data_IF_311994654254
#
_entry.id   IF_311994654254
#
_cell.length_a   1.000
_cell.length_b   1.000
_cell.length_c   1.000
_cell.angle_alpha   90.00
_cell.angle_beta   90.00
_cell.angle_gamma   90.00
#
_symmetry.space_group_name_H-M   'P 1'
#
loop_
_entity.id
_entity.type
_entity.pdbx_description
1 polymer ?
#
# COMPACT_ATOMS: atom_id res chain seq x y z
N UNK A 1 11.82 -7.10 25.97
CA UNK A 1 11.61 -7.40 24.78
C UNK A 1 12.04 -7.15 23.61
N UNK A 2 12.25 -5.32 24.27
CA UNK A 2 11.98 -4.73 22.65
C UNK A 2 13.58 -5.14 21.67
N UNK A 3 14.35 -5.27 22.11
CA UNK A 3 15.49 -5.58 21.57
C UNK A 3 15.33 -6.79 20.31
N UNK A 4 14.79 -8.31 20.90
CA UNK A 4 14.38 -8.67 19.96
C UNK A 4 13.75 -8.51 18.70
N UNK A 5 12.88 -7.31 18.78
CA UNK A 5 11.44 -7.25 17.46
C UNK A 5 13.05 -6.07 16.63
N UNK A 6 13.86 -5.54 17.26
CA UNK A 6 14.52 -4.53 16.47
C UNK A 6 15.34 -5.51 15.59
N UNK A 7 15.52 -6.85 16.29
CA UNK A 7 16.37 -7.85 15.31
C UNK A 7 15.48 -8.59 14.35
N UNK A 8 14.29 -8.75 15.16
CA UNK A 8 13.78 -9.33 14.03
C UNK A 8 12.98 -8.69 12.57
N UNK A 9 13.45 -6.84 12.75
CA UNK A 9 13.35 -5.88 11.69
C UNK A 9 14.21 -5.69 10.96
N UNK A 10 15.67 -5.98 11.69
CA UNK A 10 17.10 -5.56 11.05
C UNK A 10 16.71 -7.40 9.72
N UNK A 11 16.24 -8.21 10.59
CA UNK A 11 16.52 -9.86 9.65
C UNK A 11 15.22 -9.02 8.10
N UNK A 12 14.04 -8.99 8.84
CA UNK A 12 13.20 -9.04 7.79
C UNK A 12 13.82 -7.65 6.43
N UNK A 13 14.29 -6.55 7.15
CA UNK A 13 15.12 -5.82 6.03
C UNK A 13 16.03 -6.43 5.20
N UNK A 14 17.07 -7.05 5.73
CA UNK A 14 18.24 -7.93 5.39
C UNK A 14 17.44 -9.08 4.51
N UNK A 15 16.32 -9.80 4.29
CA UNK A 15 15.90 -10.97 3.49
C UNK A 15 14.79 -9.91 2.81
N UNK A 16 14.66 -8.69 2.62
CA UNK A 16 14.21 -7.84 1.19
C UNK A 16 12.71 -7.80 1.58
N UNK A 17 12.10 -8.31 2.84
CA UNK A 17 10.69 -8.53 2.99
C UNK A 17 10.12 -7.32 2.94
N UNK A 18 8.54 -7.41 2.78
CA UNK A 18 7.92 -6.23 3.38
C UNK A 18 6.67 -7.05 4.55
N UNK A 19 6.70 -5.74 4.57
CA UNK A 19 5.31 -5.55 6.16
C UNK A 19 4.20 -4.81 5.99
N UNK A 20 3.64 -5.87 6.75
CA UNK A 20 1.76 -5.65 6.92
C UNK A 20 1.42 -5.89 8.70
N UNK A 21 0.06 -5.18 9.01
CA UNK A 21 -0.59 -5.38 10.11
C UNK A 21 -1.55 -5.99 9.62
N UNK A 22 -1.87 -7.22 10.73
CA UNK A 22 -2.73 -8.18 10.38
C UNK A 22 -3.01 -9.21 11.14
N UNK A 23 -4.33 -9.77 11.40
CA UNK A 23 -4.49 -11.25 11.98
C UNK A 23 -5.05 -12.14 11.26
N UNK A 24 -3.63 -13.07 12.16
CA UNK A 24 -3.98 -14.74 11.33
C UNK A 24 -5.10 -14.96 11.91
N UNK A 25 -6.27 -15.85 10.86
CA UNK A 25 -7.74 -16.43 12.05
C UNK A 25 -7.78 -17.55 11.11
N UNK A 26 -8.02 -18.74 11.52
CA UNK A 26 -8.42 -19.79 10.91
C UNK A 26 -9.65 -19.63 10.08
N UNK A 27 -9.82 -20.12 9.33
CA UNK A 27 -10.68 -20.42 8.17
C UNK A 27 -12.05 -21.78 9.06
N UNK A 28 -13.26 -21.31 8.16
CA UNK A 28 -14.36 -22.51 8.37
C UNK A 28 -13.79 -24.07 8.31
N UNK A 29 -12.44 -24.03 7.78
CA UNK A 29 -11.48 -25.43 7.20
C UNK A 29 -10.18 -25.51 8.47
N UNK A 30 -10.02 -24.61 9.27
CA UNK A 30 -8.85 -24.53 9.91
C UNK A 30 -7.39 -24.50 9.29
N UNK A 31 -7.84 -23.61 8.07
CA UNK A 31 -6.46 -23.00 7.22
C UNK A 31 -6.47 -21.80 7.94
N UNK A 32 -5.19 -21.48 8.06
CA UNK A 32 -4.80 -19.89 8.56
C UNK A 32 -5.06 -18.91 7.19
N UNK A 33 -5.58 -18.16 7.41
CA UNK A 33 -5.96 -17.18 6.56
C UNK A 33 -5.74 -15.82 7.09
N UNK A 34 -5.33 -14.94 6.10
CA UNK A 34 -4.79 -13.50 6.57
C UNK A 34 -5.61 -12.32 7.08
N UNK A 35 -6.42 -11.92 7.86
CA UNK A 35 -7.19 -10.79 8.03
C UNK A 35 -6.19 -9.46 7.67
N UNK A 36 -6.07 -8.62 6.73
CA UNK A 36 -5.20 -7.79 6.60
C UNK A 36 -6.21 -6.34 6.97
N UNK A 37 -7.37 -6.63 7.60
CA UNK A 37 -8.04 -5.47 7.80
C UNK A 37 -8.26 -5.24 9.73
N UNK A 38 -7.86 -7.17 9.85
CA UNK A 38 -7.77 -6.90 11.98
C UNK A 38 -6.93 -6.95 12.36
N UNK A 39 -6.51 -6.72 13.22
CA UNK A 39 -5.04 -7.01 13.96
C UNK A 39 -4.91 -5.55 14.43
N UNK A 40 -3.80 -5.37 15.61
CA UNK A 40 -2.93 -4.07 16.36
C UNK A 40 -1.79 -4.20 16.90
N UNK A 41 -0.52 -3.98 16.49
CA UNK A 41 0.66 -4.03 16.10
C UNK A 41 1.34 -2.68 17.16
N UNK A 42 0.90 -2.80 18.79
CA UNK A 42 1.23 -1.91 19.71
C UNK A 42 2.73 -1.66 19.91
N UNK A 43 3.51 -1.00 20.22
CA UNK A 43 5.26 -1.35 21.40
C UNK A 43 5.85 -2.10 20.39
N UNK A 44 6.57 -3.33 20.72
CA UNK A 44 7.52 -3.97 20.20
C UNK A 44 7.50 -3.95 18.76
N UNK A 45 6.56 -4.93 18.22
CA UNK A 45 6.07 -5.32 17.11
C UNK A 45 5.82 -3.72 15.98
N UNK A 46 5.78 -2.49 16.41
CA UNK A 46 6.02 -1.70 15.61
C UNK A 46 7.00 -1.26 15.37
N UNK A 47 7.96 -1.73 16.07
CA UNK A 47 9.46 -1.90 15.37
C UNK A 47 9.89 -2.62 14.62
N UNK A 48 9.70 -4.44 14.97
CA UNK A 48 9.86 -5.11 13.42
C UNK A 48 9.36 -4.86 12.37
N UNK A 49 7.60 -4.17 12.24
CA UNK A 49 7.85 -3.34 11.28
C UNK A 49 8.43 -2.66 10.32
N UNK A 50 8.92 -1.63 11.29
CA UNK A 50 10.00 -0.89 10.17
C UNK A 50 10.82 -1.75 9.48
N UNK A 51 10.74 -2.86 9.39
CA UNK A 51 11.99 -3.33 8.63
C UNK A 51 11.74 -3.85 7.78
N UNK A 52 10.50 -3.77 7.14
CA UNK A 52 10.02 -3.72 6.17
C UNK A 52 10.61 -3.22 4.80
N UNK A 53 11.25 -3.63 3.36
CA UNK A 53 11.92 -2.71 2.29
C UNK A 53 10.59 -1.77 2.31
N UNK A 54 9.37 -2.19 2.16
CA UNK A 54 8.14 -1.85 1.86
C UNK A 54 6.86 -2.16 3.03
N UNK A 55 6.28 -1.16 3.65
CA UNK A 55 5.30 -1.09 5.06
C UNK A 55 4.02 -0.71 4.35
N UNK A 56 3.19 -1.27 4.12
CA UNK A 56 1.74 -0.89 3.77
C UNK A 56 1.08 -0.04 4.63
N UNK A 57 0.42 0.85 3.46
CA UNK A 57 0.11 2.38 4.59
C UNK A 57 -1.25 1.89 5.29
N UNK A 58 -1.64 0.67 4.91
CA UNK A 58 -3.23 0.15 5.32
C UNK A 58 -3.12 -0.12 6.76
N UNK A 59 -1.83 -0.15 7.03
CA UNK A 59 -1.17 -0.42 8.61
C UNK A 59 -1.05 0.34 9.18
N UNK A 60 -1.42 1.71 9.33
CA UNK A 60 -0.76 2.78 9.91
C UNK A 60 -1.43 3.18 11.31
N UNK A 61 -3.27 2.90 11.09
CA UNK A 61 -4.24 3.11 11.86
C UNK A 61 -4.13 2.15 12.89
N UNK A 62 -3.12 1.13 12.70
CA UNK A 62 -2.91 -0.31 13.50
C UNK A 62 -1.49 -0.19 14.16
N UNK A 63 -0.62 0.81 14.25
CA UNK A 63 1.14 0.53 14.50
C UNK A 63 0.62 1.63 15.67
N UNK A 64 1.03 1.31 16.97
CA UNK A 64 1.30 1.74 18.63
C UNK A 64 2.58 2.01 18.36
N UNK A 65 3.28 3.08 19.22
CA UNK A 65 4.65 3.65 19.77
C UNK A 65 4.59 4.22 20.80
N UNK A 66 5.40 3.39 21.99
CA UNK A 66 5.28 3.75 23.52
C UNK A 66 6.42 4.37 23.44
N UNK A 67 6.89 5.06 24.49
CA UNK A 67 7.88 5.87 25.25
C UNK A 67 8.44 4.31 25.67
N UNK A 68 9.68 4.21 25.41
CA UNK A 68 10.52 3.55 26.06
C UNK A 68 11.05 4.02 27.54
N UNK A 69 10.59 3.19 28.60
CA UNK A 69 10.84 3.36 30.22
C UNK A 69 11.65 2.67 30.62
N UNK A 70 12.32 1.57 30.19
CA UNK A 70 13.57 0.61 31.15
C UNK A 70 14.34 -0.25 30.51
N UNK A 71 16.09 0.30 30.66
CA UNK A 71 16.95 -0.40 29.56
C UNK A 71 17.19 -1.70 29.43
N UNK A 72 16.50 -2.59 31.19
CA UNK A 72 16.41 -4.50 31.05
C UNK A 72 15.78 -4.52 30.19
N UNK A 73 14.55 -3.81 29.59
CA UNK A 73 14.13 -4.38 27.93
C UNK A 73 14.66 -5.18 26.52
N UNK A 74 15.92 -4.55 27.06
CA UNK A 74 17.04 -5.01 25.56
C UNK A 74 17.86 -6.08 26.24
N UNK A 75 18.24 -6.73 27.15
CA UNK A 75 18.95 -7.24 27.65
C UNK A 75 19.09 -9.27 27.22
N UNK A 76 18.47 -9.39 26.59
CA UNK A 76 17.66 -10.69 26.23
C UNK A 76 18.35 -10.75 24.83
N UNK A 77 19.17 -9.86 24.08
CA UNK A 77 19.42 -9.86 23.36
C UNK A 77 21.32 -11.25 23.07
N UNK A 78 21.07 -12.27 22.80
CA UNK A 78 22.36 -13.06 22.17
C UNK A 78 22.95 -12.75 21.01
N UNK A 79 23.49 -11.33 20.90
CA UNK A 79 24.15 -11.35 19.72
C UNK A 79 25.45 -10.78 20.00
N UNK A 80 26.69 -11.22 18.93
CA UNK A 80 28.05 -10.47 19.24
C UNK A 80 27.75 -9.32 19.22
N UNK A 81 27.50 -8.63 19.99
CA UNK A 81 27.37 -7.29 20.00
C UNK A 81 27.46 -6.91 21.53
N UNK A 82 27.68 -7.99 22.05
CA UNK A 82 27.64 -8.36 23.72
C UNK A 82 28.88 -7.55 24.49
N UNK A 83 29.70 -7.26 23.90
CA UNK A 83 30.58 -6.01 24.85
C UNK A 83 29.51 -4.86 24.88
N UNK A 84 28.89 -3.86 24.35
CA UNK A 84 28.48 -2.67 24.14
C UNK A 84 27.85 -2.59 25.26
N UNK A 85 27.02 -3.74 25.75
CA UNK A 85 25.80 -3.95 26.15
C UNK A 85 25.50 -4.02 27.90
N UNK A 86 26.46 -4.86 28.56
CA UNK A 86 26.86 -5.09 29.66
C UNK A 86 27.32 -3.92 30.83
N UNK A 87 27.58 -2.95 30.97
CA UNK A 87 28.26 -2.27 32.05
C UNK A 87 27.46 -0.88 31.95
N UNK A 88 25.50 -1.02 32.25
CA UNK A 88 24.79 -0.35 31.86
C UNK A 88 23.84 0.24 32.94
N UNK A 89 24.27 1.32 33.64
CA UNK A 89 23.18 1.42 34.53
C UNK A 89 23.06 3.31 34.23
N UNK A 90 21.82 3.82 34.12
CA UNK A 90 21.68 5.00 33.40
C UNK A 90 22.67 5.75 33.25
N UNK A 91 23.72 4.84 32.00
CA UNK A 91 24.22 5.35 30.75
C UNK A 91 23.31 5.39 29.61
N UNK A 92 22.44 4.52 30.20
CA UNK A 92 22.10 3.28 28.88
C UNK A 92 20.59 3.88 28.41
N UNK A 93 19.88 4.95 28.97
CA UNK A 93 18.63 5.55 28.26
C UNK A 93 19.09 6.51 27.04
N UNK A 94 20.76 6.96 27.31
CA UNK A 94 20.78 7.82 26.41
C UNK A 94 21.91 7.02 25.23
N UNK A 95 22.56 5.98 25.56
CA UNK A 95 22.75 4.64 24.36
C UNK A 95 21.87 4.10 23.42
N UNK A 96 20.55 3.63 24.62
CA UNK A 96 19.59 3.06 24.25
C UNK A 96 18.77 4.30 22.85
N UNK A 97 18.45 5.03 23.17
CA UNK A 97 18.02 6.31 22.67
C UNK A 97 19.08 6.48 21.43
N UNK A 98 20.44 6.45 21.39
CA UNK A 98 21.07 6.31 20.01
C UNK A 98 20.98 5.60 19.45
N UNK A 99 20.85 4.26 19.42
CA UNK A 99 20.38 3.12 19.20
C UNK A 99 19.09 2.82 18.55
N UNK A 100 18.20 3.06 18.88
CA UNK A 100 16.52 2.95 18.24
C UNK A 100 16.87 4.31 17.37
N UNK A 101 17.30 5.38 17.35
CA UNK A 101 17.65 6.47 16.13
C UNK A 101 18.41 5.56 15.21
N UNK A 102 19.50 5.24 15.17
CA UNK A 102 20.67 4.03 14.59
C UNK A 102 18.95 3.31 13.42
N UNK A 103 18.70 2.52 14.15
CA UNK A 103 17.66 1.55 13.78
C UNK A 103 16.54 1.80 12.70
N UNK A 104 16.09 3.16 13.20
CA UNK A 104 15.27 4.07 12.55
C UNK A 104 15.07 4.53 10.85
N UNK A 105 16.68 5.47 11.46
CA UNK A 105 17.90 5.91 10.27
C UNK A 105 17.74 4.82 8.99
N UNK A 106 18.17 3.91 9.61
CA UNK A 106 18.80 2.43 8.88
C UNK A 106 18.00 2.10 8.35
N UNK A 107 16.08 1.76 8.87
CA UNK A 107 14.94 1.31 8.29
C UNK A 107 14.30 2.33 7.24
N UNK A 108 14.94 3.54 7.05
CA UNK A 108 14.50 4.41 6.16
C UNK A 108 13.37 5.27 6.77
N UNK A 109 13.40 5.41 8.14
CA UNK A 109 12.37 6.51 8.92
C UNK A 109 12.95 7.14 9.00
N UNK A 110 12.15 8.54 9.04
CA UNK A 110 12.53 9.85 9.77
C UNK A 110 12.77 9.37 10.79
N UNK A 111 13.36 10.13 11.90
CA UNK A 111 13.64 9.95 13.22
C UNK A 111 13.53 10.78 14.02
N UNK A 112 12.58 12.14 13.28
CA UNK A 112 12.12 12.58 14.14
C UNK A 112 10.40 12.45 14.44
N UNK A 113 10.52 10.95 13.96
CA UNK A 113 8.91 9.86 14.68
C UNK A 113 9.24 10.03 16.33
N UNK A 114 10.27 9.63 16.66
CA UNK A 114 10.75 8.98 18.26
C UNK A 114 10.38 10.58 18.90
N UNK A 115 10.30 11.95 18.42
CA UNK A 115 9.89 13.14 19.37
C UNK A 115 8.22 13.21 19.46
N UNK A 116 7.48 12.01 18.56
CA UNK A 116 6.67 12.26 18.89
C UNK A 116 5.55 11.72 20.38
N UNK A 117 6.25 10.45 20.89
CA UNK A 117 6.16 9.53 21.44
C UNK A 117 6.64 9.59 22.91
N UNK A 118 7.83 10.25 22.39
CA UNK A 118 8.92 10.69 23.71
C UNK A 118 8.13 11.62 24.69
N UNK A 119 7.14 12.25 23.69
CA UNK A 119 6.56 13.62 24.72
C UNK A 119 5.15 12.86 25.44
N UNK A 120 5.04 11.71 25.38
CA UNK A 120 3.95 10.99 26.23
C UNK A 120 4.10 10.10 27.03
N UNK A 121 2.97 9.93 28.15
CA UNK A 121 3.08 9.57 28.97
C UNK A 121 3.72 7.50 29.02
N UNK A 122 4.08 6.82 30.44
CA UNK A 122 4.22 6.14 29.98
C UNK A 122 3.84 4.47 29.68
N UNK A 123 2.09 4.81 29.90
CA UNK A 123 0.82 4.07 29.73
C UNK A 123 0.03 4.58 28.83
N UNK A 124 0.13 5.13 27.99
CA UNK A 124 0.25 5.69 26.57
C UNK A 124 0.65 5.42 25.36
N UNK A 125 -0.12 4.70 24.51
CA UNK A 125 0.26 4.54 22.94
C UNK A 125 -0.05 5.73 21.87
N UNK A 126 0.91 5.88 21.23
CA UNK A 126 1.14 7.21 20.65
C UNK A 126 0.90 6.70 18.33
N UNK A 127 -0.62 6.98 18.12
CA UNK A 127 -0.31 6.40 16.78
C UNK A 127 -0.46 7.75 15.72
N UNK A 128 -0.10 7.39 14.84
CA UNK A 128 -0.06 8.16 13.33
C UNK A 128 -1.13 7.67 12.71
N UNK A 129 -1.55 8.92 12.00
CA UNK A 129 -2.25 9.21 10.52
C UNK A 129 -1.18 8.70 9.31
N UNK A 130 -2.34 8.83 8.32
CA UNK A 130 -1.91 8.28 7.06
C UNK A 130 -0.43 9.02 6.63
N UNK A 131 -0.84 10.59 6.81
CA UNK A 131 -0.19 11.65 6.20
C UNK A 131 1.20 11.55 7.14
N UNK A 132 1.04 11.51 8.24
CA UNK A 132 2.32 12.22 9.43
C UNK A 132 3.06 10.67 8.98
N UNK A 133 2.22 9.17 8.74
CA UNK A 133 2.67 8.07 8.68
C UNK A 133 3.99 8.29 6.98
N UNK A 134 3.32 8.87 6.34
CA UNK A 134 3.51 9.10 4.99
C UNK A 134 4.96 9.84 5.19
N UNK A 135 4.93 11.42 5.70
CA UNK A 135 5.56 12.32 6.16
C UNK A 135 7.15 11.74 6.57
N UNK A 136 6.93 10.84 7.94
CA UNK A 136 7.90 10.50 8.15
C UNK A 136 8.40 9.17 7.89
N UNK A 137 7.92 9.04 6.92
CA UNK A 137 8.40 6.89 6.41
C UNK A 137 8.16 6.21 7.33
N UNK A 138 6.75 6.01 8.28
CA UNK A 138 6.70 4.96 8.61
C UNK A 138 5.65 3.62 8.20
N UNK A 139 5.26 4.31 7.21
CA UNK A 139 4.82 3.15 6.44
C UNK A 139 5.30 3.84 4.81
N UNK A 140 5.10 2.80 3.95
CA UNK A 140 5.52 3.11 2.86
C UNK A 140 4.64 2.49 1.78
N UNK A 141 3.22 3.95 1.51
CA UNK A 141 2.62 3.24 0.34
C UNK A 141 1.65 4.36 -0.23
N UNK A 142 2.37 4.91 -1.65
CA UNK A 142 1.08 5.48 -2.85
C UNK A 142 1.29 3.99 -3.57
N UNK A 143 0.53 3.08 -3.78
CA UNK A 143 0.62 2.08 -4.49
C UNK A 143 0.90 2.48 -5.82
N UNK A 144 0.30 3.66 -6.39
CA UNK A 144 0.24 4.87 -7.32
C UNK A 144 0.47 5.82 -6.87
N UNK A 145 1.58 6.56 -7.78
CA UNK A 145 2.22 7.85 -7.39
C UNK A 145 0.75 9.07 -8.01
N UNK A 146 0.95 10.16 -7.94
CA UNK A 146 0.16 11.16 -8.23
C UNK A 146 -0.45 11.00 -9.92
N UNK A 147 -1.40 11.39 -10.48
CA UNK A 147 -1.96 11.33 -11.28
C UNK A 147 -1.84 12.69 -12.09
N UNK A 148 -1.59 12.41 -13.41
CA UNK A 148 -0.50 12.99 -14.78
C UNK A 148 -1.43 13.17 -15.71
N UNK A 149 -1.86 14.41 -16.40
CA UNK A 149 -2.16 14.57 -17.62
C UNK A 149 -1.59 14.19 -18.47
N UNK A 150 -1.60 13.69 -19.81
CA UNK A 150 -0.76 13.82 -21.03
C UNK A 150 -1.74 13.51 -22.17
N UNK A 151 -1.09 14.39 -23.33
CA UNK A 151 -1.48 14.61 -24.51
C UNK A 151 -1.64 13.29 -25.29
N UNK A 152 -2.68 12.30 -26.02
CA UNK A 152 -2.96 10.95 -26.61
C UNK A 152 -3.20 11.33 -28.29
N UNK A 153 -2.62 11.46 -29.28
CA UNK A 153 -3.55 11.61 -30.34
C UNK A 153 -4.37 13.03 -30.18
N UNK A 154 -5.28 13.41 -30.14
CA UNK A 154 -6.17 14.36 -30.76
C UNK A 154 -6.76 14.37 -29.27
N UNK A 155 -6.68 13.64 -27.81
CA UNK A 155 -7.60 13.36 -26.75
C UNK A 155 -6.11 13.81 -25.20
N UNK A 156 -6.74 13.64 -24.20
CA UNK A 156 -6.00 13.94 -23.18
C UNK A 156 -6.44 12.48 -22.68
N UNK A 157 -5.36 12.11 -21.72
CA UNK A 157 -5.30 10.84 -21.02
C UNK A 157 -5.24 11.43 -19.23
N UNK A 158 -5.70 10.49 -18.10
CA UNK A 158 -4.90 11.00 -16.92
C UNK A 158 -4.83 9.59 -17.22
N UNK A 159 -3.12 9.22 -16.16
CA UNK A 159 -2.39 8.43 -15.74
C UNK A 159 -2.03 8.35 -14.45
N UNK A 160 -1.87 7.16 -13.95
CA UNK A 160 -1.23 7.50 -12.47
C UNK A 160 -0.55 5.85 -12.82
N UNK A 161 0.97 6.35 -12.27
CA UNK A 161 2.08 4.86 -11.87
C UNK A 161 2.08 4.18 -11.17
N UNK A 162 2.59 3.03 -11.04
CA UNK A 162 3.35 2.51 -9.89
C UNK A 162 4.17 3.18 -8.99
N UNK A 163 4.78 3.28 -7.76
CA UNK A 163 5.53 3.98 -6.90
C UNK A 163 5.84 2.66 -5.72
N UNK A 164 6.92 2.35 -5.45
CA UNK A 164 7.65 1.55 -4.71
C UNK A 164 7.69 -0.03 -5.87
N UNK A 165 8.19 -0.89 -5.08
CA UNK A 165 8.25 -2.22 -5.64
C UNK A 165 6.58 -2.84 -5.69
N UNK A 166 6.21 -4.12 -6.53
CA UNK A 166 5.14 -4.95 -6.47
C UNK A 166 5.08 -5.39 -5.45
N UNK A 167 4.42 -5.41 -4.46
CA UNK A 167 3.81 -7.23 -4.10
C UNK A 167 3.90 -8.31 -5.29
N UNK A 168 4.43 -9.26 -5.21
CA UNK A 168 4.59 -10.53 -6.14
C UNK A 168 3.28 -10.62 -6.70
N UNK A 169 2.38 -10.07 -6.04
CA UNK A 169 1.07 -10.32 -6.57
C UNK A 169 0.19 -9.68 -7.14
N UNK A 170 0.87 -7.99 -6.56
CA UNK A 170 0.65 -6.75 -7.69
C UNK A 170 0.59 -6.85 -8.98
N UNK A 171 0.42 -7.00 -9.70
CA UNK A 171 0.74 -6.85 -11.29
C UNK A 171 0.54 -5.82 -12.29
N UNK A 172 -0.12 -4.64 -11.62
CA UNK A 172 -0.83 -3.67 -12.30
C UNK A 172 0.50 -2.40 -12.25
N UNK A 173 1.57 -1.79 -13.18
CA UNK A 173 2.00 -1.13 -13.34
C UNK A 173 1.00 0.33 -13.45
N UNK A 174 0.21 0.80 -14.14
CA UNK A 174 0.21 1.96 -14.64
C UNK A 174 -1.52 1.77 -14.48
N UNK A 175 -2.16 2.54 -14.33
CA UNK A 175 -3.66 2.88 -15.12
C UNK A 175 -4.29 4.01 -15.63
N UNK A 176 -4.79 4.07 -16.42
CA UNK A 176 -4.69 5.23 -17.63
C UNK A 176 -6.21 5.33 -17.61
N UNK A 177 -6.89 6.45 -17.82
CA UNK A 177 -8.26 7.00 -17.98
C UNK A 177 -8.15 7.77 -19.22
N UNK A 178 -9.31 7.83 -20.30
CA UNK A 178 -9.19 7.83 -21.27
C UNK A 178 -10.84 7.83 -21.83
N UNK A 179 -11.08 8.54 -22.78
CA UNK A 179 -12.71 8.28 -23.50
C UNK A 179 -12.52 8.23 -24.90
N UNK A 180 -13.32 7.69 -25.84
CA UNK A 180 -13.42 7.49 -26.97
C UNK A 180 -14.57 7.49 -27.21
N UNK A 181 -14.85 8.03 -28.60
CA UNK A 181 -16.64 8.75 -29.26
C UNK A 181 -16.46 7.41 -30.50
N UNK A 182 -18.03 6.55 -29.90
CA UNK A 182 -18.41 5.18 -30.17
C UNK A 182 -19.94 5.94 -30.60
N UNK A 183 -20.58 6.28 -32.10
CA UNK A 183 -21.92 6.90 -32.92
C UNK A 183 -22.33 8.23 -31.91
N UNK A 184 -21.10 8.98 -31.78
CA UNK A 184 -21.19 10.04 -31.16
C UNK A 184 -21.64 9.80 -30.06
N UNK A 185 -21.38 8.95 -29.09
CA UNK A 185 -21.88 9.13 -27.58
C UNK A 185 -20.11 8.54 -27.20
N UNK A 186 -20.17 9.96 -25.84
CA UNK A 186 -18.95 9.77 -24.90
C UNK A 186 -18.84 8.42 -24.73
N UNK A 187 -17.60 7.66 -24.07
CA UNK A 187 -17.53 6.35 -23.57
C UNK A 187 -16.50 6.24 -22.82
N UNK A 188 -16.39 6.66 -21.82
CA UNK A 188 -14.82 6.82 -20.96
C UNK A 188 -14.73 5.23 -20.69
N UNK A 189 -13.29 5.35 -20.53
CA UNK A 189 -12.29 3.67 -20.12
C UNK A 189 -11.34 3.82 -19.34
N UNK A 190 -11.26 3.03 -18.63
CA UNK A 190 -9.94 2.74 -17.32
C UNK A 190 -9.01 1.56 -18.21
N UNK A 191 -7.56 2.09 -18.63
CA UNK A 191 -6.73 1.05 -18.91
C UNK A 191 -5.78 0.66 -18.07
N UNK A 192 -5.50 -1.03 -17.25
CA UNK A 192 -4.52 -1.50 -16.86
C UNK A 192 -3.42 -1.79 -17.43
N UNK A 193 -2.21 -1.42 -17.39
CA UNK A 193 -0.55 -2.14 -18.04
C UNK A 193 -0.43 -2.44 -16.81
N UNK A 194 -0.04 -3.82 -17.43
CA UNK A 194 0.54 -4.86 -17.22
C UNK A 194 1.80 -5.32 -17.21
N UNK A 195 3.15 -5.55 -16.79
CA UNK A 195 4.49 -6.12 -17.56
C UNK A 195 4.24 -7.63 -17.77
N UNK A 196 4.25 -7.83 -18.85
CA UNK A 196 4.07 -9.29 -19.66
C UNK A 196 5.07 -9.67 -18.90
N UNK A 197 4.80 -11.09 -18.03
CA UNK A 197 5.29 -12.30 -18.19
C UNK A 197 5.10 -13.28 -19.08
N UNK A 198 6.00 -14.24 -18.99
CA UNK A 198 6.22 -15.48 -20.40
C UNK A 198 4.57 -16.28 -20.35
N UNK A 199 4.30 -16.08 -19.78
CA UNK A 199 3.09 -17.33 -19.78
C UNK A 199 1.31 -16.27 -18.83
N UNK A 200 1.53 -15.14 -19.21
CA UNK A 200 0.50 -14.41 -18.98
C UNK A 200 -0.27 -14.44 -20.09
N UNK A 201 -1.91 -14.41 -20.47
CA UNK A 201 -2.38 -14.46 -21.56
C UNK A 201 -4.17 -13.26 -20.78
N UNK A 202 -3.71 -12.26 -21.63
CA UNK A 202 -5.48 -11.68 -21.27
C UNK A 202 -6.45 -12.36 -20.74
N UNK A 203 -6.82 -13.27 -21.79
CA UNK A 203 -8.39 -13.94 -22.06
C UNK A 203 -8.47 -14.54 -20.37
N UNK A 204 -7.15 -14.96 -19.95
CA UNK A 204 -7.37 -15.98 -18.48
C UNK A 204 -8.05 -15.11 -17.22
N UNK A 205 -7.67 -13.54 -17.26
CA UNK A 205 -7.48 -12.83 -16.32
C UNK A 205 -8.77 -12.21 -16.36
N UNK A 206 -9.50 -12.02 -17.57
CA UNK A 206 -10.49 -10.85 -17.73
C UNK A 206 -12.20 -11.66 -17.42
N UNK A 207 -12.04 -13.16 -17.85
CA UNK A 207 -13.04 -13.89 -17.50
C UNK A 207 -14.18 -13.80 -16.57
N UNK A 208 -13.57 -13.31 -15.51
CA UNK A 208 -14.93 -12.92 -14.13
C UNK A 208 -15.40 -11.54 -14.40
N UNK A 209 -14.86 -10.77 -15.14
CA UNK A 209 -15.00 -9.79 -14.52
C UNK A 209 -14.06 -8.59 -13.86
N UNK A 210 -14.58 -7.85 -13.31
CA UNK A 210 -14.11 -6.84 -12.71
C UNK A 210 -15.00 -6.06 -11.28
N UNK A 211 -14.53 -5.08 -10.33
CA UNK A 211 -14.91 -4.83 -9.38
C UNK A 211 -14.43 -3.37 -9.19
N UNK A 212 -15.10 -2.27 -8.96
CA UNK A 212 -14.67 -0.98 -8.96
C UNK A 212 -15.05 -0.50 -7.72
N UNK A 213 -14.73 0.04 -6.58
CA UNK A 213 -15.08 -0.06 -5.11
C UNK A 213 -14.40 1.08 -4.75
N UNK A 214 -15.07 1.70 -3.81
CA UNK A 214 -15.20 3.42 -2.88
C UNK A 214 -15.45 2.57 -1.75
N UNK A 215 -14.64 3.62 -1.19
CA UNK A 215 -15.14 3.80 0.92
C UNK A 215 -15.53 5.29 0.99
N UNK A 216 -16.65 5.00 1.74
CA UNK A 216 -16.74 6.04 2.79
C UNK A 216 -16.23 5.41 4.21
N UNK A 217 -16.53 6.78 5.32
CA UNK A 217 -16.19 6.45 6.52
C UNK A 217 -16.92 5.59 7.48
N UNK A 218 -17.16 4.72 7.30
CA UNK A 218 -18.40 3.30 7.64
C UNK A 218 -18.47 1.92 6.38
N UNK A 219 -18.73 2.63 5.35
CA UNK A 219 -18.54 1.78 4.31
C UNK A 219 -18.38 1.46 3.14
N UNK A 220 -18.35 0.26 2.07
CA UNK A 220 -17.10 -0.23 1.23
C UNK A 220 -18.32 -0.64 0.81
N UNK A 221 -18.15 0.21 -0.88
CA UNK A 221 -19.40 -0.16 -1.97
C UNK A 221 -18.60 -0.52 -3.03
N UNK A 222 -19.60 -1.80 -4.04
CA UNK A 222 -19.11 -2.30 -4.82
C UNK A 222 -19.49 -1.87 -6.29
N UNK A 223 -19.18 -1.73 -7.08
CA UNK A 223 -19.75 -1.26 -8.63
C UNK A 223 -19.43 -2.88 -9.52
N UNK A 224 -20.01 -3.98 -9.55
CA UNK A 224 -19.73 -4.37 -10.67
C UNK A 224 -19.03 -4.06 -11.99
N UNK A 225 -18.28 -4.96 -12.50
CA UNK A 225 -18.25 -4.80 -14.06
C UNK A 225 -18.12 -6.31 -14.52
N UNK A 226 -19.49 -5.92 -15.58
CA UNK A 226 -19.02 -6.95 -16.92
C UNK A 226 -17.93 -7.57 -17.24
N UNK A 227 -17.77 -8.93 -17.52
CA UNK A 227 -16.73 -9.60 -18.43
C UNK A 227 -17.18 -8.39 -19.67
N UNK A 228 -17.66 -8.88 -20.50
CA UNK A 228 -18.65 -7.98 -21.14
C UNK A 228 -17.81 -6.74 -22.04
N UNK A 229 -17.53 -6.29 -21.12
CA UNK A 229 -16.81 -4.71 -20.32
C UNK A 229 -15.30 -4.45 -20.50
N UNK A 230 -14.87 -5.51 -21.03
CA UNK A 230 -13.16 -6.02 -20.06
C UNK A 230 -12.91 -6.46 -21.70
N UNK A 231 -11.74 -5.87 -22.09
CA UNK A 231 -11.03 -6.25 -23.36
C UNK A 231 -9.49 -6.24 -22.80
N UNK A 232 -8.95 -7.41 -23.23
CA UNK A 232 -7.67 -8.05 -22.79
C UNK A 232 -6.26 -7.88 -24.26
N UNK A 233 -5.50 -7.33 -24.45
CA UNK A 233 -4.60 -7.80 -25.55
C UNK A 233 -3.24 -7.69 -25.07
N UNK A 234 -2.07 -8.14 -25.73
CA UNK A 234 -0.73 -7.68 -25.95
C UNK A 234 -0.13 -6.69 -26.22
N UNK A 235 0.78 -5.79 -25.90
CA UNK A 235 1.53 -4.86 -26.90
C UNK A 235 2.71 -4.52 -25.96
N UNK A 236 3.56 -4.89 -26.83
CA UNK A 236 5.24 -5.09 -26.46
C UNK A 236 5.38 -5.40 -25.10
N UNK A 237 5.57 -4.42 -24.67
CA UNK A 237 6.15 -5.19 -22.77
C UNK A 237 5.04 -5.16 -21.81
N UNK A 238 3.91 -5.15 -22.21
CA UNK A 238 2.86 -4.82 -21.78
C UNK A 238 1.39 -5.67 -21.83
N UNK A 239 0.72 -6.16 -21.32
CA UNK A 239 -0.68 -6.89 -21.18
C UNK A 239 -1.39 -5.78 -20.77
N UNK A 240 -2.24 -5.68 -21.47
CA UNK A 240 -3.40 -3.54 -21.59
C UNK A 240 -4.68 -4.80 -20.99
N UNK A 241 -5.12 -4.25 -20.24
CA UNK A 241 -6.70 -4.66 -19.71
C UNK A 241 -7.44 -3.88 -19.83
N UNK A 242 -8.18 -3.38 -20.92
CA UNK A 242 -9.23 -1.98 -20.88
C UNK A 242 -10.80 -2.41 -20.52
N UNK A 243 -10.82 -1.28 -19.65
CA UNK A 243 -12.81 -1.90 -19.10
C UNK A 243 -13.13 -0.61 -19.63
N UNK A 244 -14.63 -0.91 -19.91
CA UNK A 244 -15.52 -0.03 -20.48
C UNK A 244 -16.15 0.75 -19.41
N UNK A 245 -16.29 1.81 -18.82
CA UNK A 245 -17.01 2.33 -17.65
C UNK A 245 -18.18 2.91 -18.51
N UNK A 246 -19.46 2.41 -17.31
CA UNK A 246 -20.51 2.96 -17.34
C UNK A 246 -20.55 4.03 -16.26
N UNK A 247 -21.79 4.99 -16.17
CA UNK A 247 -22.02 6.33 -15.45
C UNK A 247 -21.39 5.86 -14.21
N UNK A 248 -22.37 4.66 -13.38
CA UNK A 248 -21.24 4.47 -12.08
C UNK A 248 -20.36 4.19 -11.97
N UNK A 249 -18.89 3.97 -12.66
CA UNK A 249 -17.95 3.65 -12.81
C UNK A 249 -17.24 4.56 -12.86
N UNK A 250 -17.79 5.61 -14.07
CA UNK A 250 -17.13 7.46 -14.04
C UNK A 250 -17.14 7.83 -13.27
N UNK A 251 -18.72 8.00 -12.20
CA UNK A 251 -18.83 8.94 -10.80
C UNK A 251 -17.90 8.51 -9.81
N UNK A 252 -17.90 7.36 -9.32
CA UNK A 252 -16.50 6.49 -8.63
C UNK A 252 -15.54 7.04 -8.85
N UNK A 253 -14.72 7.11 -10.00
CA UNK A 253 -13.84 7.49 -10.51
C UNK A 253 -13.25 9.37 -10.65
N UNK A 254 -14.74 9.90 -10.25
CA UNK A 254 -14.60 11.66 -10.47
C UNK A 254 -15.66 12.19 -9.02
N UNK A 255 -15.52 11.51 -8.03
CA UNK A 255 -16.44 12.03 -6.85
C UNK A 255 -15.69 11.25 -5.60
N UNK A 256 -15.67 10.44 -5.71
CA UNK A 256 -15.21 9.23 -4.33
C UNK A 256 -13.59 9.98 -3.85
N UNK A 257 -12.59 10.05 -2.72
CA UNK A 257 -11.74 10.27 -2.36
C UNK A 257 -10.83 9.09 -2.37
N UNK A 258 -11.66 7.63 -1.89
CA UNK A 258 -10.58 6.23 -1.91
C UNK A 258 -11.21 5.38 -2.80
N UNK A 259 -10.46 5.23 -4.06
CA UNK A 259 -11.07 4.52 -5.06
C UNK A 259 -10.33 3.26 -5.26
N UNK A 260 -10.50 1.53 -5.53
CA UNK A 260 -10.17 0.91 -6.26
C UNK A 260 -10.51 0.19 -7.31
N UNK A 261 -10.15 -0.63 -8.02
CA UNK A 261 -10.29 -1.28 -9.04
C UNK A 261 -9.52 -2.78 -9.29
N UNK A 262 -10.78 -3.88 -9.11
CA UNK A 262 -9.65 -4.99 -8.98
C UNK A 262 -10.65 -6.03 -10.35
N UNK A 263 -9.48 -6.46 -10.67
CA UNK A 263 -9.79 -7.87 -11.77
C UNK A 263 -10.03 -8.83 -10.63
N UNK A 264 -11.78 -9.75 -11.04
CA UNK A 264 -12.04 -10.80 -10.40
C UNK A 264 -11.08 -12.19 -10.60
N UNK A 265 -10.30 -12.13 -10.17
CA UNK A 265 -9.36 -13.26 -10.79
C UNK A 265 -8.26 -14.39 -9.18
N UNK A 266 -8.47 -15.36 -9.62
CA UNK A 266 -7.86 -16.77 -8.95
C UNK A 266 -6.95 -15.87 -8.36
N UNK A 267 -6.27 -16.40 -6.90
CA UNK A 267 -5.07 -15.66 -6.80
C UNK A 267 -3.69 -16.40 -7.28
N UNK A 268 -3.85 -17.83 -7.99
CA UNK A 268 -2.89 -18.19 -8.78
C UNK A 268 -2.57 -17.69 -10.06
N UNK A 269 -3.23 -16.98 -10.78
CA UNK A 269 -3.35 -16.02 -12.14
C UNK A 269 -2.79 -14.60 -11.65
N UNK A 270 -2.70 -14.84 -10.39
CA UNK A 270 -1.91 -13.14 -9.86
C UNK A 270 -3.43 -12.07 -9.34
N UNK A 271 -3.18 -10.60 -8.53
CA UNK A 271 -3.55 -9.75 -8.42
C UNK A 271 -3.91 -8.75 -9.17
N UNK A 272 -4.81 -8.28 -10.20
CA UNK A 272 -4.56 -7.14 -10.50
C UNK A 272 -5.62 -5.79 -10.45
N UNK A 273 -4.87 -5.23 -9.72
CA UNK A 273 -5.72 -3.93 -8.41
C UNK A 273 -5.24 -2.91 -8.75
N UNK A 274 -6.09 -1.79 -8.70
CA UNK A 274 -5.41 -0.29 -8.61
C UNK A 274 -5.90 -0.14 -7.34
N UNK A 275 -5.96 0.85 -6.60
CA UNK A 275 -6.09 1.11 -4.84
C UNK A 275 -5.33 2.69 -4.58
N UNK A 276 -5.86 3.70 -4.28
CA UNK A 276 -5.33 4.84 -4.55
C UNK A 276 -6.41 6.17 -3.55
N UNK A 277 -6.09 6.92 -3.36
CA UNK A 277 -6.21 8.07 -2.69
C UNK A 277 -6.24 9.10 -3.57
N UNK A 278 -7.77 9.62 -4.20
CA UNK A 278 -7.90 10.88 -5.36
C UNK A 278 -8.05 11.75 -4.79
N UNK A 279 -6.82 12.76 -4.94
CA UNK A 279 -6.92 14.26 -3.92
C UNK A 279 -8.45 14.71 -5.41
N UNK A 280 -8.61 16.24 -4.89
CA UNK A 280 -9.46 16.98 -5.88
C UNK A 280 -9.04 17.61 -7.29
N UNK A 281 -7.73 17.73 -7.11
CA UNK A 281 -7.26 17.80 -8.07
C UNK A 281 -6.70 16.79 -9.27
N UNK A 282 -6.71 15.66 -8.97
CA UNK A 282 -6.46 14.73 -9.53
C UNK A 282 -7.86 14.01 -10.07
N UNK A 283 -9.23 14.18 -9.70
CA UNK A 283 -10.54 13.97 -9.95
C UNK A 283 -11.04 15.46 -10.81
N UNK A 284 -10.38 16.49 -11.06
CA UNK A 284 -10.70 16.94 -12.02
C UNK A 284 -9.49 16.58 -13.15
N UNK A 285 -8.56 15.92 -13.19
CA UNK A 285 -7.66 15.85 -14.47
C UNK A 285 -7.99 14.34 -14.84
N UNK A 286 -8.57 13.24 -14.06
CA UNK A 286 -9.42 11.94 -14.57
C UNK A 286 -10.75 12.77 -15.50
N UNK A 287 -11.53 13.53 -14.78
CA UNK A 287 -12.73 13.81 -15.64
C UNK A 287 -12.51 14.57 -16.94
N UNK A 288 -11.48 15.32 -16.74
CA UNK A 288 -10.85 16.22 -17.98
C UNK A 288 -10.27 15.31 -19.18
N UNK A 289 -9.85 13.77 -18.72
CA UNK A 289 -9.59 12.71 -19.58
C UNK A 289 -10.93 12.43 -20.48
N UNK A 290 -12.12 12.18 -19.60
CA UNK A 290 -12.94 11.72 -19.75
C UNK A 290 -14.42 12.29 -20.80
N UNK A 291 -13.91 13.78 -21.06
CA UNK A 291 -14.21 14.57 -21.58
C UNK A 291 -13.47 14.75 -22.72
N UNK A 292 -12.34 15.11 -23.30
CA UNK A 292 -11.53 14.97 -24.57
C UNK A 292 -11.63 13.51 -25.31
N UNK A 293 -12.59 13.20 -26.10
CA UNK A 293 -12.44 12.27 -26.14
C UNK A 293 -11.99 11.77 -28.13
N UNK A 294 -11.08 10.91 -27.79
CA UNK A 294 -10.41 10.06 -29.51
C UNK A 294 -11.73 10.11 -29.97
#
# INVERSE_FOLDING_TARGET
MLGHYIFLGGAIRALGLKTEVGRSVKDHYGATVLLNNEGRCDSACAYAFLGGIERDSNSIDRLGFHRFYNPIDFIDMKLDYAGLVRSMAMEDTQKISALLVMYIVEMGVDARMLSYFQSHGFDSVYTFDLNDGLNLRIVTNQRFGSWYLEPYGKSIVAASKKVGSSSPYDQVYQVTTYCRSKSGKRIPYILLSVPLQDYSQPDDVIKEGASLYYETSTERFVVPIAASQIRGWKDKSFMQIEIELGKGGEEVLTQEDKVGLALNTGRAQGLYFYDGQISKKEKEMIKASFLHCN
#
